data_IF_165875600222
#
_entry.id   IF_165875600222
#
_cell.length_a   1.000
_cell.length_b   1.000
_cell.length_c   1.000
_cell.angle_alpha   90.00
_cell.angle_beta   90.00
_cell.angle_gamma   90.00
#
_symmetry.space_group_name_H-M   'P 1'
#
loop_
_entity.id
_entity.type
_entity.pdbx_description
1 polymer ?
#
# COMPACT_ATOMS: atom_id res chain seq x y z
N UNK A 1 15.23 -22.40 -17.55
CA UNK A 1 16.47 -21.69 -17.56
C UNK A 1 16.71 -21.42 -16.36
N UNK A 2 18.50 -22.01 -16.25
CA UNK A 2 19.15 -21.11 -15.20
C UNK A 2 19.81 -19.83 -16.24
N UNK A 3 20.05 -18.90 -15.56
CA UNK A 3 20.58 -17.85 -15.91
C UNK A 3 22.39 -17.41 -15.32
N UNK A 4 23.14 -17.66 -15.65
CA UNK A 4 24.71 -17.49 -14.56
C UNK A 4 24.58 -15.50 -14.66
N UNK A 5 24.58 -15.17 -13.14
CA UNK A 5 24.72 -14.06 -13.21
C UNK A 5 25.83 -12.91 -13.50
N UNK A 6 26.98 -14.23 -13.88
CA UNK A 6 28.35 -13.15 -14.27
C UNK A 6 28.22 -12.88 -15.46
N UNK A 7 27.28 -13.30 -16.80
CA UNK A 7 27.46 -12.85 -18.13
C UNK A 7 25.48 -12.36 -17.92
N UNK A 8 24.79 -12.10 -17.25
CA UNK A 8 23.83 -11.62 -17.01
C UNK A 8 23.97 -9.97 -16.81
N UNK A 9 23.66 -9.08 -18.49
CA UNK A 9 23.51 -8.09 -18.17
C UNK A 9 23.07 -6.90 -16.83
N UNK A 10 22.35 -7.41 -16.40
CA UNK A 10 21.31 -6.96 -15.02
C UNK A 10 22.27 -6.91 -13.72
N UNK A 11 23.33 -7.82 -13.66
CA UNK A 11 24.23 -8.22 -12.87
C UNK A 11 25.64 -7.74 -13.14
N UNK A 12 26.11 -6.93 -14.27
CA UNK A 12 27.02 -6.42 -14.82
C UNK A 12 27.91 -5.33 -13.07
N UNK A 13 28.85 -5.43 -12.48
CA UNK A 13 29.58 -5.29 -11.90
C UNK A 13 28.71 -4.46 -10.42
N UNK A 14 28.04 -5.75 -10.09
CA UNK A 14 26.44 -5.90 -8.86
C UNK A 14 26.95 -6.62 -8.02
N UNK A 15 27.73 -8.10 -8.32
CA UNK A 15 28.08 -9.49 -8.14
C UNK A 15 29.67 -9.69 -7.89
N UNK A 16 29.95 -10.16 -6.62
CA UNK A 16 30.92 -10.69 -6.18
C UNK A 16 30.83 -12.08 -5.75
N UNK A 17 31.98 -13.31 -6.01
CA UNK A 17 31.63 -14.48 -5.39
C UNK A 17 32.99 -14.74 -4.59
N UNK A 18 32.96 -15.04 -4.05
CA UNK A 18 33.84 -15.35 -2.59
C UNK A 18 33.51 -16.93 -2.30
N UNK A 19 34.74 -18.15 -2.83
CA UNK A 19 34.91 -19.32 -2.48
C UNK A 19 35.93 -19.01 -1.72
N UNK A 20 35.73 -20.10 -0.41
CA UNK A 20 36.85 -20.54 0.25
C UNK A 20 36.74 -21.77 0.28
N UNK A 21 37.41 -23.22 -0.31
CA UNK A 21 37.60 -24.04 0.34
C UNK A 21 36.11 -24.73 -0.24
N UNK A 22 35.03 -25.34 0.24
CA UNK A 22 33.87 -25.74 0.02
C UNK A 22 32.62 -25.02 0.35
N UNK A 23 33.11 -23.45 0.78
CA UNK A 23 32.24 -22.48 1.04
C UNK A 23 32.18 -21.60 0.15
N UNK A 24 31.15 -21.19 -0.51
CA UNK A 24 30.98 -20.34 -1.44
C UNK A 24 29.87 -19.20 -0.89
N UNK A 25 29.90 -17.58 -1.27
CA UNK A 25 29.13 -16.63 -0.78
C UNK A 25 28.84 -15.98 -1.89
N UNK A 26 27.55 -15.58 -2.44
CA UNK A 26 27.63 -14.09 -3.20
C UNK A 26 27.16 -13.50 -2.82
N UNK A 27 27.70 -11.98 -3.07
CA UNK A 27 27.96 -10.80 -2.30
C UNK A 27 26.79 -9.90 -4.25
N UNK A 28 25.48 -9.27 -3.46
CA UNK A 28 25.17 -8.52 -4.58
C UNK A 28 25.07 -7.45 -4.21
N UNK A 29 25.56 -6.41 -4.97
CA UNK A 29 25.75 -5.19 -4.48
C UNK A 29 24.70 -4.35 -5.06
N UNK A 30 23.79 -3.10 -4.31
CA UNK A 30 22.97 -2.10 -4.54
C UNK A 30 21.88 -2.41 -5.31
N UNK A 31 21.08 -3.59 -4.20
CA UNK A 31 20.03 -4.41 -4.80
C UNK A 31 18.86 -3.67 -5.34
N UNK A 32 18.18 -4.40 -6.06
CA UNK A 32 17.23 -3.53 -6.12
C UNK A 32 15.43 -4.53 -6.39
N UNK A 33 14.44 -4.04 -6.24
CA UNK A 33 13.16 -4.61 -6.82
C UNK A 33 13.14 -6.10 -7.39
N UNK A 34 13.84 -5.93 -8.63
CA UNK A 34 13.68 -6.96 -9.50
C UNK A 34 15.28 -8.26 -9.45
N UNK A 35 15.28 -8.03 -8.30
CA UNK A 35 16.54 -9.01 -7.88
C UNK A 35 15.99 -9.96 -6.65
N UNK A 36 14.96 -9.95 -6.62
CA UNK A 36 13.66 -10.50 -5.70
C UNK A 36 13.76 -12.09 -6.65
N UNK A 37 14.63 -12.73 -5.96
CA UNK A 37 14.06 -14.40 -6.89
C UNK A 37 15.06 -15.69 -6.17
N UNK A 38 14.69 -16.88 -6.75
CA UNK A 38 15.25 -17.65 -6.21
C UNK A 38 16.85 -18.06 -6.86
N UNK A 39 18.24 -17.84 -5.92
CA UNK A 39 19.59 -18.15 -6.12
C UNK A 39 19.95 -19.02 -6.25
N UNK A 40 20.17 -20.11 -7.41
CA UNK A 40 21.02 -21.54 -7.03
C UNK A 40 22.27 -21.28 -7.26
N UNK A 41 23.18 -22.38 -6.55
CA UNK A 41 24.71 -22.21 -6.28
C UNK A 41 24.41 -23.60 -7.35
N UNK A 42 25.38 -23.60 -8.76
CA UNK A 42 25.68 -24.47 -9.40
C UNK A 42 27.35 -24.63 -9.23
N UNK A 43 27.61 -26.30 -9.17
CA UNK A 43 29.20 -26.50 -9.58
C UNK A 43 29.25 -27.35 -10.23
N UNK A 44 30.47 -27.58 -11.30
CA UNK A 44 30.21 -27.91 -12.53
C UNK A 44 31.63 -28.95 -12.02
N UNK A 45 31.54 -29.91 -12.67
CA UNK A 45 33.16 -30.61 -12.38
C UNK A 45 33.82 -30.90 -13.70
N UNK A 46 35.21 -31.10 -13.73
CA UNK A 46 35.99 -31.79 -15.11
C UNK A 46 35.15 -32.78 -15.40
N UNK A 47 34.29 -33.53 -15.42
CA UNK A 47 33.69 -34.35 -16.28
C UNK A 47 32.36 -33.87 -17.28
N UNK A 48 32.19 -34.65 -17.94
CA UNK A 48 31.68 -33.45 -19.11
C UNK A 48 30.06 -33.41 -18.60
N UNK A 49 29.72 -34.75 -17.99
CA UNK A 49 28.25 -34.53 -17.14
C UNK A 49 27.84 -34.21 -16.25
N UNK A 50 28.90 -33.63 -15.80
CA UNK A 50 29.03 -33.39 -13.92
C UNK A 50 28.60 -31.68 -13.47
N UNK A 51 27.57 -32.03 -13.67
CA UNK A 51 26.83 -30.46 -13.16
C UNK A 51 25.57 -30.69 -12.22
N UNK A 52 26.00 -29.98 -10.86
CA UNK A 52 25.19 -30.35 -10.12
C UNK A 52 24.77 -28.90 -9.15
N UNK A 53 23.12 -28.70 -9.55
CA UNK A 53 22.41 -27.57 -8.83
C UNK A 53 21.92 -27.50 -7.68
N UNK A 54 22.02 -26.89 -6.44
CA UNK A 54 22.40 -26.60 -5.39
C UNK A 54 20.20 -26.77 -5.19
N UNK A 55 19.56 -27.56 -4.67
CA UNK A 55 18.38 -27.37 -4.68
C UNK A 55 17.61 -27.33 -3.03
N UNK A 56 16.96 -26.99 -2.39
CA UNK A 56 15.92 -25.78 -2.97
C UNK A 56 16.36 -24.61 -3.71
N UNK A 57 18.17 -24.27 -3.19
CA UNK A 57 18.29 -22.64 -3.51
C UNK A 57 18.36 -22.10 -2.05
N UNK A 58 18.33 -20.53 -2.66
CA UNK A 58 17.99 -19.38 -1.80
C UNK A 58 17.18 -18.45 -2.29
N UNK A 59 15.91 -18.17 -1.65
CA UNK A 59 15.29 -17.03 -1.90
C UNK A 59 15.45 -15.80 -1.31
N UNK A 60 16.11 -14.66 -2.12
CA UNK A 60 15.99 -13.78 -2.00
C UNK A 60 15.00 -12.47 -2.11
N UNK A 61 14.80 -11.91 -1.32
CA UNK A 61 13.29 -10.60 -0.98
C UNK A 61 13.82 -9.66 -0.92
N UNK A 62 13.66 -8.48 -1.74
CA UNK A 62 13.81 -6.98 -2.02
C UNK A 62 12.67 -6.51 -1.60
N UNK A 63 12.99 -5.74 -0.40
CA UNK A 63 11.70 -4.72 -0.04
C UNK A 63 11.77 -3.26 1.29
N UNK A 64 11.30 -2.64 0.83
CA UNK A 64 11.49 -1.21 1.05
C UNK A 64 10.75 -1.25 2.44
N UNK A 65 11.34 -0.19 3.51
CA UNK A 65 10.23 0.17 5.13
C UNK A 65 9.40 0.29 4.79
N UNK A 66 8.45 -0.11 5.34
CA UNK A 66 6.56 -0.19 5.33
C UNK A 66 6.15 0.31 6.75
N UNK A 67 5.88 1.11 6.60
CA UNK A 67 4.65 2.04 7.75
C UNK A 67 3.54 0.73 8.18
N UNK A 68 3.54 0.66 9.74
CA UNK A 68 2.70 0.04 10.26
C UNK A 68 2.04 0.40 10.72
N UNK A 69 0.59 1.17 10.65
CA UNK A 69 -0.44 1.60 11.36
C UNK A 69 -1.52 0.96 12.74
N UNK A 70 -0.67 1.10 14.02
CA UNK A 70 -1.00 0.31 15.01
C UNK A 70 -2.26 1.71 15.86
N UNK A 71 -3.51 1.15 15.96
CA UNK A 71 -4.58 1.65 16.95
C UNK A 71 -4.21 1.65 18.61
N UNK A 72 -3.78 2.20 19.43
CA UNK A 72 -3.75 2.11 20.66
C UNK A 72 -5.07 1.99 21.47
N UNK A 73 -4.96 1.60 22.40
CA UNK A 73 -6.71 1.59 23.47
C UNK A 73 -7.09 2.96 23.86
N UNK A 74 -5.93 3.73 23.91
CA UNK A 74 -6.68 5.66 24.04
C UNK A 74 -6.64 5.98 22.39
N UNK A 75 -8.05 6.04 22.22
CA UNK A 75 -8.40 6.26 20.66
C UNK A 75 -7.87 7.33 20.60
N UNK A 76 -7.24 8.51 21.45
CA UNK A 76 -6.61 9.80 21.20
C UNK A 76 -5.42 9.96 19.87
N UNK A 77 -4.54 8.51 20.50
CA UNK A 77 -3.39 8.14 19.87
C UNK A 77 -3.06 7.05 18.49
N UNK A 78 -2.29 7.61 17.96
CA UNK A 78 -1.71 6.48 16.76
C UNK A 78 -0.77 6.20 16.89
N UNK A 79 -0.71 5.33 17.15
CA UNK A 79 1.36 4.27 16.76
C UNK A 79 1.43 4.14 15.40
N UNK A 80 2.67 4.62 14.42
CA UNK A 80 3.37 4.18 13.72
C UNK A 80 5.05 3.63 13.77
N UNK A 81 4.56 2.44 13.48
CA UNK A 81 5.92 1.69 13.71
C UNK A 81 6.62 1.37 11.94
N UNK A 82 7.89 2.12 12.42
CA UNK A 82 8.46 1.33 10.65
C UNK A 82 8.79 0.15 10.66
N UNK A 83 8.06 -0.32 9.54
CA UNK A 83 8.60 -2.30 9.92
C UNK A 83 9.60 -2.27 8.92
N UNK A 84 10.53 -3.10 8.71
CA UNK A 84 11.55 -3.48 7.78
C UNK A 84 11.75 -5.20 7.94
N UNK A 85 11.78 -6.24 7.03
CA UNK A 85 11.76 -7.89 7.21
C UNK A 85 13.20 -7.77 6.96
N UNK A 86 14.13 -6.73 6.80
CA UNK A 86 15.89 -6.81 6.77
C UNK A 86 16.21 -7.65 7.77
N UNK A 87 17.06 -8.30 7.75
CA UNK A 87 18.23 -8.70 8.74
C UNK A 87 19.42 -7.28 8.88
N UNK A 88 18.94 -6.71 9.46
CA UNK A 88 20.14 -5.19 9.51
C UNK A 88 20.59 -5.34 10.76
N UNK A 89 21.93 -5.46 10.48
CA UNK A 89 22.85 -5.03 11.91
C UNK A 89 22.05 -4.72 13.29
N UNK A 90 21.77 -4.78 14.10
CA UNK A 90 21.13 -4.04 15.17
C UNK A 90 22.47 -2.94 15.89
N UNK A 91 21.85 -1.97 16.62
CA UNK A 91 20.29 -1.47 16.53
C UNK A 91 20.42 -0.50 15.08
N UNK A 92 19.42 -0.32 14.97
CA UNK A 92 18.86 0.06 13.54
C UNK A 92 17.81 1.11 14.27
N UNK A 93 18.78 2.73 13.56
CA UNK A 93 17.87 4.30 13.75
C UNK A 93 17.02 4.07 11.86
N UNK A 94 15.71 4.63 12.41
CA UNK A 94 15.20 5.26 11.68
C UNK A 94 14.85 6.83 11.49
N UNK A 95 14.47 7.16 10.76
CA UNK A 95 14.14 8.93 10.07
C UNK A 95 12.62 8.51 9.63
N UNK A 96 11.93 9.74 10.48
CA UNK A 96 10.66 9.40 10.08
C UNK A 96 10.30 11.10 9.03
N UNK A 97 9.58 11.23 7.98
CA UNK A 97 8.96 12.17 7.57
C UNK A 97 7.60 12.60 7.77
N UNK A 98 7.10 13.77 7.64
CA UNK A 98 6.02 14.29 7.16
C UNK A 98 6.19 15.58 6.31
N UNK A 99 5.36 14.75 5.01
CA UNK A 99 5.04 15.84 4.06
C UNK A 99 6.46 15.80 3.01
N UNK A 100 7.01 14.60 3.22
CA UNK A 100 8.32 14.87 2.76
C UNK A 100 9.80 15.41 3.39
N UNK A 101 9.24 16.45 4.91
CA UNK A 101 9.94 16.48 5.63
C UNK A 101 10.48 16.03 7.15
N UNK A 102 11.93 15.82 7.19
CA UNK A 102 12.20 15.09 8.22
C UNK A 102 11.63 15.99 9.62
N UNK A 103 11.30 14.58 10.53
CA UNK A 103 10.27 15.11 11.73
C UNK A 103 11.45 14.82 13.03
N UNK A 104 12.39 14.05 12.49
CA UNK A 104 13.46 13.65 13.54
C UNK A 104 13.09 12.60 14.67
N UNK A 105 13.01 11.45 14.51
CA UNK A 105 13.34 10.68 15.79
C UNK A 105 14.08 9.38 15.07
N UNK A 106 14.66 9.18 16.15
CA UNK A 106 15.45 7.72 15.62
C UNK A 106 15.36 6.37 15.87
N UNK A 107 14.06 6.81 16.49
CA UNK A 107 13.15 5.61 16.76
C UNK A 107 12.22 4.67 16.10
N UNK A 108 11.78 3.55 16.12
CA UNK A 108 11.18 2.70 15.13
C UNK A 108 9.84 3.18 14.81
N UNK A 109 9.04 3.61 15.96
CA UNK A 109 7.68 4.59 16.27
C UNK A 109 7.77 5.72 16.63
N UNK A 110 6.75 6.02 15.86
CA UNK A 110 6.38 8.04 16.08
C UNK A 110 4.60 8.13 16.05
N UNK A 111 4.55 8.63 17.35
CA UNK A 111 3.20 8.94 18.15
C UNK A 111 2.53 9.82 17.54
N UNK A 112 1.24 10.24 16.98
CA UNK A 112 0.41 10.82 16.51
C UNK A 112 -0.69 11.44 17.18
N UNK A 113 -1.09 12.51 17.85
CA UNK A 113 -1.67 13.30 19.15
C UNK A 113 -2.80 13.38 18.27
N UNK A 114 -3.26 13.34 17.28
CA UNK A 114 -4.98 13.56 16.63
C UNK A 114 -5.51 12.07 15.60
N UNK A 115 -7.02 11.97 15.66
CA UNK A 115 -7.20 11.63 14.57
C UNK A 115 -7.60 12.48 13.25
N UNK A 116 -7.41 12.15 12.19
CA UNK A 116 -7.79 13.17 10.66
C UNK A 116 -6.07 14.06 10.15
N UNK A 117 -4.92 13.35 10.50
CA UNK A 117 -3.92 13.89 10.28
C UNK A 117 -4.00 13.90 8.51
N UNK A 118 -3.60 15.44 8.39
CA UNK A 118 -4.03 15.96 6.96
C UNK A 118 -2.50 15.35 6.16
N UNK A 119 -1.63 15.00 6.83
CA UNK A 119 -0.48 14.74 6.58
C UNK A 119 -0.36 13.21 6.11
N UNK A 120 1.34 13.43 5.18
CA UNK A 120 1.70 11.98 4.70
C UNK A 120 2.90 11.61 5.54
N UNK A 121 2.74 10.31 6.29
CA UNK A 121 4.35 10.32 7.24
C UNK A 121 4.86 9.07 6.14
N UNK A 122 6.02 9.09 6.49
CA UNK A 122 7.00 7.95 5.35
C UNK A 122 7.73 7.79 6.37
N UNK A 123 8.63 6.47 6.68
CA UNK A 123 10.00 6.56 7.19
C UNK A 123 10.88 5.36 6.04
N UNK A 124 12.13 6.32 6.91
CA UNK A 124 13.62 5.68 6.07
C UNK A 124 14.50 5.01 7.03
N UNK A 125 15.06 4.50 6.97
CA UNK A 125 16.47 3.64 7.27
C UNK A 125 17.45 5.21 7.39
N UNK A 126 18.07 5.42 8.69
CA UNK A 126 19.19 6.38 8.79
C UNK A 126 20.16 6.06 7.95
N UNK A 127 20.68 7.11 7.17
CA UNK A 127 21.64 7.17 5.88
C UNK A 127 21.12 5.94 4.25
N UNK A 128 20.02 5.69 4.64
CA UNK A 128 19.30 5.78 2.95
C UNK A 128 17.90 6.01 2.95
N UNK A 129 17.88 7.39 3.39
CA UNK A 129 16.70 8.59 3.67
C UNK A 129 16.37 9.00 1.81
N UNK A 130 16.96 8.24 1.05
CA UNK A 130 17.12 8.72 -0.55
C UNK A 130 16.06 7.20 -0.74
N UNK A 131 15.50 6.32 -0.01
CA UNK A 131 14.08 5.40 -0.39
C UNK A 131 13.87 5.32 1.08
N UNK A 132 12.53 6.03 1.60
CA UNK A 132 11.83 5.97 2.25
C UNK A 132 10.53 5.06 1.89
N UNK A 133 9.81 4.38 2.78
CA UNK A 133 8.68 3.87 2.75
C UNK A 133 7.46 4.44 1.82
N UNK A 134 6.79 3.62 1.18
CA UNK A 134 5.54 4.20 1.07
C UNK A 134 4.76 5.06 1.95
N UNK A 135 4.48 6.42 1.33
CA UNK A 135 3.32 6.83 2.45
C UNK A 135 2.27 6.68 3.17
N UNK A 136 2.00 6.95 4.22
CA UNK A 136 0.47 6.36 5.19
C UNK A 136 -0.27 7.33 5.27
N UNK A 137 -1.56 7.69 4.66
CA UNK A 137 -2.31 8.99 5.05
C UNK A 137 -3.71 8.75 4.79
N UNK A 138 -4.41 9.62 5.86
CA UNK A 138 -6.12 9.17 5.77
C UNK A 138 -6.55 9.56 4.72
N UNK A 139 -7.78 9.17 4.35
CA UNK A 139 -8.50 9.38 2.94
C UNK A 139 -8.46 10.63 2.43
N UNK A 140 -8.23 10.82 1.30
CA UNK A 140 -8.50 12.46 0.74
C UNK A 140 -9.17 12.24 -0.64
N UNK A 141 -9.49 13.52 -1.14
CA UNK A 141 -10.37 13.66 -2.61
C UNK A 141 -11.41 12.58 -2.38
N UNK A 142 -12.23 12.28 -1.51
CA UNK A 142 -13.23 11.67 -1.39
C UNK A 142 -14.71 12.17 -2.07
N UNK A 143 -14.87 10.96 -3.06
CA UNK A 143 -15.85 11.85 -3.99
C UNK A 143 -16.94 10.35 -4.52
N UNK A 144 -18.51 10.55 -4.79
CA UNK A 144 -19.32 9.74 -4.89
C UNK A 144 -19.59 9.90 -6.56
N UNK A 145 -19.60 9.54 -7.30
CA UNK A 145 -20.07 9.53 -8.56
C UNK A 145 -21.02 8.56 -8.96
N UNK A 146 -21.92 9.12 -9.95
CA UNK A 146 -23.01 8.16 -10.67
C UNK A 146 -22.96 7.91 -12.16
N UNK A 147 -23.19 6.60 -12.63
CA UNK A 147 -23.42 6.02 -14.19
C UNK A 147 -24.37 5.03 -14.27
N UNK A 148 -25.10 5.48 -15.05
CA UNK A 148 -25.21 6.86 -15.99
C UNK A 148 -25.56 7.95 -15.33
N UNK A 149 -25.74 9.70 -15.45
CA UNK A 149 -25.30 10.51 -15.20
C UNK A 149 -27.58 10.85 -15.23
N UNK A 150 -27.31 10.68 -16.55
CA UNK A 150 -29.24 10.93 -16.72
C UNK A 150 -29.69 9.35 -16.25
N UNK A 151 -30.81 9.44 -15.15
CA UNK A 151 -31.07 8.50 -14.51
C UNK A 151 -32.71 8.57 -15.02
N UNK A 152 -33.28 7.73 -15.75
CA UNK A 152 -34.57 7.49 -16.06
C UNK A 152 -35.26 6.19 -15.36
N UNK A 153 -36.17 6.35 -14.68
CA UNK A 153 -36.91 5.05 -14.21
C UNK A 153 -36.95 4.18 -15.30
N UNK A 154 -36.35 2.55 -13.87
CA UNK A 154 -36.66 1.02 -14.60
C UNK A 154 -34.68 1.12 -15.13
N UNK A 155 -33.78 2.28 -15.33
CA UNK A 155 -32.94 2.26 -15.57
C UNK A 155 -31.69 1.41 -15.03
N UNK A 156 -30.28 0.80 -15.01
CA UNK A 156 -29.72 -0.16 -14.20
C UNK A 156 -28.57 1.61 -14.00
N UNK A 157 -28.24 1.80 -12.34
CA UNK A 157 -27.59 2.63 -12.01
C UNK A 157 -26.57 2.32 -11.17
N UNK A 158 -25.16 2.66 -11.32
CA UNK A 158 -24.04 2.27 -10.25
C UNK A 158 -23.98 3.56 -9.72
N UNK A 159 -23.81 3.74 -8.52
CA UNK A 159 -22.99 5.02 -7.51
C UNK A 159 -21.85 4.46 -7.01
N UNK A 160 -20.69 5.07 -7.14
CA UNK A 160 -18.76 4.58 -6.80
C UNK A 160 -18.79 5.58 -6.17
N UNK A 161 -17.88 4.97 -4.85
CA UNK A 161 -17.27 5.69 -4.24
C UNK A 161 -15.51 6.01 -4.64
N UNK A 162 -14.82 7.12 -4.59
CA UNK A 162 -13.60 6.64 -4.92
C UNK A 162 -12.93 7.71 -3.85
N UNK A 163 -11.98 7.17 -3.28
CA UNK A 163 -10.73 8.44 -2.64
C UNK A 163 -9.30 7.52 -2.29
N UNK A 164 -8.31 8.56 -2.51
CA UNK A 164 -6.87 8.31 -2.43
C UNK A 164 -6.85 8.18 -1.02
N UNK A 165 -6.32 6.57 -0.37
CA UNK A 165 -6.13 6.38 0.32
C UNK A 165 -4.89 5.27 0.70
N UNK A 166 -3.90 5.79 1.76
CA UNK A 166 -3.34 4.74 2.42
C UNK A 166 -3.08 4.63 3.94
N UNK A 167 -3.37 3.63 4.39
CA UNK A 167 -3.93 2.13 4.08
C UNK A 167 -5.17 1.91 3.13
N UNK A 168 -5.63 1.24 2.15
CA UNK A 168 -6.78 1.32 1.94
C UNK A 168 -8.07 1.77 2.77
N UNK A 169 -8.64 2.19 2.42
CA UNK A 169 -10.01 2.85 3.05
C UNK A 169 -11.31 1.69 2.76
N UNK A 170 -12.50 1.81 3.74
CA UNK A 170 -13.31 1.37 3.76
C UNK A 170 -14.40 2.27 3.74
N UNK A 171 -15.31 2.14 2.50
CA UNK A 171 -16.10 2.75 2.20
C UNK A 171 -18.03 2.98 2.96
N UNK A 172 -18.35 3.64 3.12
CA UNK A 172 -19.97 3.59 2.81
C UNK A 172 -20.71 4.65 2.11
N UNK A 173 -21.64 4.12 1.65
CA UNK A 173 -22.36 4.89 0.75
C UNK A 173 -23.93 5.20 1.72
N UNK A 174 -24.44 6.41 1.30
CA UNK A 174 -25.39 7.34 2.43
C UNK A 174 -26.40 7.50 1.29
N UNK A 175 -27.72 7.58 1.93
CA UNK A 175 -29.15 8.45 1.30
C UNK A 175 -29.28 9.33 2.24
N UNK A 176 -29.72 10.57 1.99
CA UNK A 176 -29.85 12.00 2.73
C UNK A 176 -31.64 11.68 2.50
N UNK A 177 -32.46 11.44 3.91
CA UNK A 177 -34.01 11.65 3.81
C UNK A 177 -33.89 13.15 4.57
N UNK A 178 -35.20 13.63 3.73
CA UNK A 178 -35.39 15.48 4.47
C UNK A 178 -35.71 15.45 5.94
N UNK A 179 -34.68 15.79 6.29
CA UNK A 179 -34.26 16.05 7.95
C UNK A 179 -34.07 14.73 8.81
N UNK A 180 -33.37 14.16 8.21
CA UNK A 180 -32.48 12.77 8.96
C UNK A 180 -31.21 12.97 8.58
N UNK A 181 -30.08 11.90 9.87
CA UNK A 181 -28.96 12.11 9.32
C UNK A 181 -29.13 10.91 8.68
N UNK A 182 -27.61 10.85 7.45
CA UNK A 182 -27.81 9.79 6.21
C UNK A 182 -28.22 8.59 6.49
N UNK A 183 -28.98 7.54 5.70
CA UNK A 183 -29.14 6.11 5.60
C UNK A 183 -27.95 5.80 4.92
N UNK A 184 -27.72 4.26 5.94
CA UNK A 184 -26.70 3.84 5.23
C UNK A 184 -27.59 2.50 4.28
N UNK A 185 -26.91 2.69 2.87
CA UNK A 185 -27.32 2.03 2.07
C UNK A 185 -26.39 0.68 1.81
N UNK A 186 -24.93 1.08 1.76
CA UNK A 186 -24.13 -0.19 1.35
C UNK A 186 -22.43 0.25 2.13
N UNK A 187 -22.35 -0.76 2.62
CA UNK A 187 -20.57 -0.75 2.59
C UNK A 187 -19.66 -1.16 2.01
N UNK A 188 -20.12 -1.15 0.97
CA UNK A 188 -19.04 -1.55 -0.33
C UNK A 188 -18.55 0.04 -1.20
N UNK A 189 -17.68 -0.30 -1.89
CA UNK A 189 -16.80 0.76 -2.85
C UNK A 189 -18.30 1.49 -3.74
N UNK A 190 -18.78 0.60 -4.11
CA UNK A 190 -20.19 0.46 -5.12
C UNK A 190 -21.44 0.05 -4.74
N UNK A 191 -22.48 0.96 -5.24
CA UNK A 191 -23.70 0.29 -5.04
C UNK A 191 -25.20 0.57 -5.66
N UNK A 192 -24.91 -0.79 -7.01
CA UNK A 192 -25.81 -1.13 -8.12
C UNK A 192 -27.47 -0.77 -7.51
N UNK A 193 -27.88 -0.28 -8.38
CA UNK A 193 -29.69 0.12 -8.79
C UNK A 193 -29.95 -0.72 -9.92
N UNK A 194 -30.38 -1.82 -10.26
CA UNK A 194 -30.63 -3.11 -11.17
C UNK A 194 -31.89 -2.17 -11.97
N UNK A 195 -32.70 -1.47 -11.31
CA UNK A 195 -34.03 -0.90 -11.70
C UNK A 195 -34.33 0.08 -10.43
N UNK A 196 -33.58 1.61 -11.41
CA UNK A 196 -33.66 2.83 -10.01
C UNK A 196 -35.19 3.10 -10.42
N UNK A 197 -35.69 3.84 -9.19
CA UNK A 197 -37.01 4.12 -8.73
C UNK A 197 -37.39 5.75 -9.03
N UNK A 198 -38.17 6.19 -9.25
CA UNK A 198 -38.54 7.52 -8.94
C UNK A 198 -38.62 8.11 -7.20
N UNK A 199 -38.97 6.98 -6.92
CA UNK A 199 -38.46 7.05 -4.72
C UNK A 199 -37.48 7.09 -4.79
N UNK A 200 -36.67 7.04 -5.63
CA UNK A 200 -35.01 6.64 -5.50
C UNK A 200 -34.40 8.01 -5.42
N UNK A 201 -34.96 8.85 -6.19
CA UNK A 201 -34.52 10.70 -6.35
C UNK A 201 -34.17 10.74 -4.45
N UNK A 202 -33.21 11.62 -4.48
CA UNK A 202 -32.56 12.01 -3.46
C UNK A 202 -31.34 12.64 -3.37
N UNK A 203 -30.55 12.56 -2.23
CA UNK A 203 -28.72 13.09 -2.27
C UNK A 203 -28.51 11.60 -1.69
N UNK A 204 -27.60 11.90 -2.37
CA UNK A 204 -26.25 10.80 -2.02
C UNK A 204 -24.79 11.41 -1.10
N UNK A 205 -24.54 10.83 -0.36
CA UNK A 205 -22.81 11.11 -0.12
C UNK A 205 -22.02 9.75 0.46
N UNK A 206 -21.18 9.56 0.16
CA UNK A 206 -19.60 8.45 0.73
C UNK A 206 -19.33 9.17 1.97
N UNK A 207 -18.78 7.79 2.83
CA UNK A 207 -17.46 7.90 3.44
C UNK A 207 -16.22 7.31 3.32
N UNK A 208 -15.04 7.21 3.34
CA UNK A 208 -14.16 6.50 3.29
C UNK A 208 -13.52 6.62 4.30
N UNK A 209 -12.94 6.04 4.83
CA UNK A 209 -11.97 5.51 5.92
C UNK A 209 -10.85 5.11 6.06
N UNK A 210 -9.41 5.04 6.94
CA UNK A 210 -9.01 3.88 7.53
C UNK A 210 -8.53 4.30 8.77
N UNK A 211 -7.30 3.31 9.19
CA UNK A 211 -6.54 3.54 10.46
C UNK A 211 -6.34 5.40 10.77
N UNK A 212 -6.02 6.33 10.17
CA UNK A 212 -5.56 6.84 10.22
C UNK A 212 -6.68 8.56 9.93
N UNK A 213 -7.39 8.08 9.41
CA UNK A 213 -8.69 8.85 9.45
C UNK A 213 -10.01 8.52 8.81
N UNK A 214 -10.88 9.85 8.27
CA UNK A 214 -12.01 9.63 7.13
C UNK A 214 -12.36 10.90 6.81
N UNK A 215 -12.59 10.78 5.42
CA UNK A 215 -13.44 11.88 5.20
C UNK A 215 -14.97 11.27 4.54
N UNK A 216 -15.57 12.69 4.37
CA UNK A 216 -16.82 12.26 3.76
C UNK A 216 -16.86 12.98 2.55
N UNK A 217 -17.55 12.98 1.88
CA UNK A 217 -17.68 13.12 -0.22
C UNK A 217 -18.27 14.47 0.43
N UNK A 218 -18.44 15.31 -0.79
CA UNK A 218 -19.94 16.30 -1.41
C UNK A 218 -20.57 15.45 -1.54
N UNK A 219 -22.21 16.09 -1.53
CA UNK A 219 -23.15 15.12 -1.52
C UNK A 219 -23.70 15.47 -2.99
N UNK A 220 -23.68 14.50 -4.01
CA UNK A 220 -24.71 14.74 -5.56
C UNK A 220 -26.07 14.41 -5.00
N UNK A 221 -26.95 15.08 -5.89
CA UNK A 221 -27.91 15.21 -6.32
C UNK A 221 -28.67 13.77 -7.49
N UNK A 222 -29.48 12.79 -7.12
CA UNK A 222 -29.91 12.29 -8.20
C UNK A 222 -31.22 12.31 -8.59
N UNK A 223 -32.00 12.24 -9.85
CA UNK A 223 -33.03 12.91 -10.03
C UNK A 223 -33.28 12.17 -10.75
N UNK A 224 -34.32 10.80 -10.36
CA UNK A 224 -34.70 10.10 -11.56
C UNK A 224 -36.15 10.72 -12.87
N UNK A 225 -36.15 10.82 -13.27
CA UNK A 225 -36.82 11.11 -14.51
C UNK A 225 -37.89 9.75 -14.53
N UNK A 226 -39.11 10.03 -15.07
CA UNK A 226 -40.59 9.06 -15.16
C UNK A 226 -39.96 8.65 -16.40
N UNK A 227 -40.02 7.66 -17.24
CA UNK A 227 -40.44 7.18 -18.63
C UNK A 227 -41.54 7.79 -19.30
#
# INVERSE_FOLDING_TARGET
NNVDLKIDTDYSGRVEYQCRGKSCSLKIFNVRQADSKDYKFRFTTNHESGRYTGSPGVSLSVTDPQVKVNRLDDPTRIQLTCHTDCQLPRPVSYVWLEDETPITTENENLFLSSFNTTHRYQCAIKGHEDVPSPAVYAPRTTVLSVTPSETVEGSSVTLTCSSDANPAAKYNIYRVNEGQHGQLLRTEIQSVFSSIQVSDTGRYYCTAGNDLGSQTSPSIDINVKCE
#
